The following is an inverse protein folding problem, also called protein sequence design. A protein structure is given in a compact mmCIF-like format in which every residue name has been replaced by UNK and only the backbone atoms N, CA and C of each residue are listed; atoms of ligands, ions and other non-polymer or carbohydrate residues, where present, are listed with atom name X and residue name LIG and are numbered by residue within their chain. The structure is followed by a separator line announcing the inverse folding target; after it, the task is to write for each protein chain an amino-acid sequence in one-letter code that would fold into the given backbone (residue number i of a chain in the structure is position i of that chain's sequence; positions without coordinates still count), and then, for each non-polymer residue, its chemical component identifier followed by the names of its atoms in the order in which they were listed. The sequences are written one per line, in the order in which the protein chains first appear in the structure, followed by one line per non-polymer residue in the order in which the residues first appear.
data_IF_176854583579
#
_entry.id   IF_176854583579
#
_cell.length_a   1.000
_cell.length_b   1.000
_cell.length_c   1.000
_cell.angle_alpha   90.00
_cell.angle_beta   90.00
_cell.angle_gamma   90.00
#
_symmetry.space_group_name_H-M   'P 1'
#
loop_
_entity.id
_entity.type
_entity.pdbx_description
1 polymer ?
#
# COMPACT_ATOMS: atom_id res chain seq x y z
N UNK A 1 -24.14 27.21 21.29
CA UNK A 1 -24.55 26.38 20.23
C UNK A 1 -23.10 26.25 19.49
N UNK A 2 -21.80 25.38 19.91
CA UNK A 2 -20.40 25.24 19.47
C UNK A 2 -20.98 24.65 18.05
N UNK A 3 -21.10 24.79 16.97
CA UNK A 3 -20.79 24.53 15.82
C UNK A 3 -19.62 23.38 15.28
N UNK A 4 -20.45 22.11 14.56
CA UNK A 4 -19.76 21.10 14.08
C UNK A 4 -18.88 21.23 13.44
N UNK A 5 -17.39 21.17 13.49
CA UNK A 5 -16.69 21.46 12.55
C UNK A 5 -17.21 21.23 10.73
N UNK A 6 -16.32 22.22 9.84
CA UNK A 6 -16.93 22.11 8.53
C UNK A 6 -15.92 20.61 8.14
N UNK A 7 -16.54 20.02 7.35
CA UNK A 7 -16.19 18.82 6.84
C UNK A 7 -15.16 19.29 5.61
N UNK A 8 -13.77 18.66 5.69
CA UNK A 8 -12.84 18.69 5.03
C UNK A 8 -12.83 18.03 3.85
N UNK A 9 -13.26 19.05 2.82
CA UNK A 9 -13.14 18.24 1.72
C UNK A 9 -12.16 17.48 0.86
N UNK A 10 -12.05 16.56 0.40
CA UNK A 10 -11.18 15.36 0.72
C UNK A 10 -11.46 13.84 1.24
N UNK A 11 -12.14 13.86 2.41
CA UNK A 11 -11.92 12.81 2.84
C UNK A 11 -10.55 12.75 3.55
N UNK A 12 -10.46 10.88 4.76
CA UNK A 12 -9.87 10.83 5.23
C UNK A 12 -8.12 10.67 4.24
N UNK A 13 -7.20 10.85 4.08
CA UNK A 13 -6.15 10.63 3.53
C UNK A 13 -5.09 9.81 4.25
N UNK A 14 -4.31 8.35 3.19
CA UNK A 14 -3.87 7.87 4.01
C UNK A 14 -2.17 8.17 3.44
N UNK A 15 -1.23 8.50 4.44
CA UNK A 15 0.01 8.59 4.20
C UNK A 15 1.15 7.86 4.48
N UNK A 16 1.93 7.61 3.56
CA UNK A 16 3.58 6.36 4.08
C UNK A 16 4.21 7.60 4.28
N UNK A 17 5.51 6.87 5.37
CA UNK A 17 6.41 7.69 5.87
C UNK A 17 7.44 6.64 5.77
N UNK A 18 8.28 6.82 5.38
CA UNK A 18 9.48 5.88 5.60
C UNK A 18 11.37 6.65 5.10
N UNK A 19 11.98 5.26 5.73
CA UNK A 19 13.44 6.17 5.55
C UNK A 19 13.94 5.39 3.77
N UNK A 20 14.56 6.02 3.61
CA UNK A 20 15.36 5.42 2.18
C UNK A 20 16.67 4.98 2.83
N UNK A 21 16.63 3.44 2.23
CA UNK A 21 17.70 2.33 2.88
C UNK A 21 19.77 3.42 2.71
N UNK A 22 19.47 3.79 1.38
CA UNK A 22 20.76 4.44 0.99
C UNK A 22 21.55 5.69 1.11
N UNK A 23 20.34 6.68 1.48
CA UNK A 23 20.90 7.66 1.93
C UNK A 23 20.48 8.56 3.37
N UNK A 24 19.83 7.37 3.62
CA UNK A 24 18.97 7.93 5.61
C UNK A 24 18.01 8.60 5.68
N UNK A 25 17.55 9.18 4.23
CA UNK A 25 16.50 10.39 4.36
C UNK A 25 15.53 10.34 4.74
N UNK A 26 14.59 10.98 4.96
CA UNK A 26 12.96 10.76 5.52
C UNK A 26 12.53 10.96 4.03
N UNK A 27 11.17 9.82 3.55
CA UNK A 27 10.61 10.48 2.63
C UNK A 27 9.14 10.47 2.89
N UNK A 28 7.82 10.38 2.32
CA UNK A 28 7.22 10.60 2.55
C UNK A 28 6.33 10.53 1.35
N UNK A 29 4.79 10.13 1.18
CA UNK A 29 4.12 10.66 0.29
C UNK A 29 2.77 10.42 0.59
N UNK A 30 1.27 11.07 -0.08
CA UNK A 30 0.27 10.51 0.21
C UNK A 30 -0.04 9.13 -0.89
N UNK A 31 -0.79 8.09 -0.42
CA UNK A 31 -0.72 7.12 -1.30
C UNK A 31 -2.21 7.52 -1.77
N UNK A 32 -3.15 6.52 -2.83
CA UNK A 32 -4.24 6.74 -3.83
C UNK A 32 -4.51 5.52 -2.73
N UNK A 33 -6.06 5.80 -2.76
CA UNK A 33 -7.17 4.72 -1.86
C UNK A 33 -6.97 3.36 -2.01
N UNK A 34 -6.70 2.83 -3.16
CA UNK A 34 -6.86 1.33 -3.69
C UNK A 34 -5.21 0.97 -2.97
N UNK A 35 -4.02 1.77 -3.19
CA UNK A 35 -2.99 1.24 -2.90
C UNK A 35 -2.84 1.53 -1.10
N UNK A 36 -3.68 2.69 -0.24
CA UNK A 36 -3.72 2.39 1.06
C UNK A 36 -4.46 1.34 1.64
N UNK A 37 -5.51 0.51 0.65
CA UNK A 37 -6.35 -0.92 1.28
C UNK A 37 -5.37 -1.87 0.60
N UNK A 38 -4.37 -2.16 -0.47
CA UNK A 38 -3.80 -3.21 -0.73
C UNK A 38 -2.28 -3.46 -0.07
N UNK A 39 -1.99 -2.04 0.46
CA UNK A 39 -0.93 -2.20 1.73
C UNK A 39 -0.91 -2.39 2.82
N UNK A 40 -2.44 -1.95 3.35
CA UNK A 40 -2.64 -2.57 4.74
C UNK A 40 -3.11 -4.09 5.08
N UNK A 41 -3.76 -5.18 3.24
CA UNK A 41 -3.92 -5.64 3.22
C UNK A 41 -2.87 -7.02 3.42
N UNK A 42 -1.77 -6.41 3.02
CA UNK A 42 -0.42 -6.54 2.88
C UNK A 42 0.20 -7.20 4.51
N UNK A 43 0.25 -5.95 5.02
CA UNK A 43 0.95 -5.53 6.29
C UNK A 43 -0.05 -6.25 7.13
N UNK A 44 -1.35 -6.60 7.22
CA UNK A 44 -2.20 -7.61 7.92
C UNK A 44 -1.48 -9.17 7.58
N UNK A 45 -0.55 -9.55 6.64
CA UNK A 45 0.16 -10.70 6.18
C UNK A 45 -1.12 -11.22 4.91
N UNK A 46 -1.59 -10.71 4.64
CA UNK A 46 -2.24 -10.98 2.99
C UNK A 46 -1.08 -11.28 1.71
N UNK A 47 -1.38 -12.28 0.94
CA UNK A 47 -0.78 -12.81 -0.10
C UNK A 47 -1.14 -11.89 -1.22
N UNK A 48 -0.26 -12.00 -2.66
CA UNK A 48 -0.51 -11.36 -3.92
C UNK A 48 -1.99 -11.63 -4.19
N UNK A 49 -2.38 -12.75 -4.01
CA UNK A 49 -4.20 -12.91 -4.80
C UNK A 49 -5.10 -11.97 -4.01
N UNK A 50 -4.81 -12.48 -2.85
CA UNK A 50 -5.91 -11.50 -1.96
C UNK A 50 -5.18 -9.95 -2.35
N UNK A 51 -4.20 -9.32 -2.94
CA UNK A 51 -3.90 -8.33 -3.07
C UNK A 51 -4.75 -7.62 -4.53
N UNK A 52 -4.73 -9.06 -5.19
CA UNK A 52 -5.51 -8.95 -6.27
C UNK A 52 -7.02 -8.67 -6.69
N UNK A 53 -7.63 -9.69 -5.53
CA UNK A 53 -8.95 -9.72 -5.41
C UNK A 53 -9.31 -7.84 -4.43
N UNK A 54 -8.98 -7.60 -3.30
CA UNK A 54 -9.21 -6.43 -3.15
C UNK A 54 -8.84 -5.11 -4.09
N UNK A 55 -7.89 -4.78 -5.27
CA UNK A 55 -7.86 -4.19 -6.06
C UNK A 55 -8.80 -4.10 -7.35
N UNK A 56 -9.19 -5.20 -7.41
CA UNK A 56 -10.35 -5.55 -8.59
C UNK A 56 -11.65 -4.76 -7.74
N UNK A 57 -12.15 -5.05 -6.75
CA UNK A 57 -13.11 -4.31 -5.98
C UNK A 57 -13.06 -2.74 -5.92
N UNK A 58 -12.25 -2.18 -5.64
CA UNK A 58 -12.14 -0.60 -5.86
C UNK A 58 -11.46 0.08 -6.57
N UNK A 59 -10.94 -0.77 -8.15
CA UNK A 59 -10.11 -0.20 -8.92
C UNK A 59 -10.93 -1.22 -10.55
N UNK A 60 -10.84 -0.81 -11.49
CA UNK A 60 -10.86 -1.28 -13.01
C UNK A 60 -10.78 -2.79 -12.59
N UNK A 61 -11.37 -3.83 -12.97
CA UNK A 61 -10.72 -5.58 -12.73
C UNK A 61 -10.20 -6.19 -13.55
N UNK A 62 -10.53 -5.24 -14.69
CA UNK A 62 -9.34 -5.20 -16.21
C UNK A 62 -7.86 -5.18 -16.20
N UNK A 63 -7.71 -4.16 -14.82
CA UNK A 63 -6.06 -3.32 -14.45
C UNK A 63 -5.83 -3.92 -13.53
N UNK A 64 -6.68 -4.63 -12.72
CA UNK A 64 -6.31 -4.97 -10.76
C UNK A 64 -4.94 -5.98 -10.99
N UNK A 65 -4.61 -6.77 -11.44
CA UNK A 65 -3.58 -7.70 -11.75
C UNK A 65 -2.32 -6.53 -11.88
N UNK A 66 -2.26 -5.61 -13.17
CA UNK A 66 -1.31 -4.43 -13.26
C UNK A 66 -1.05 -3.46 -13.17
N UNK A 67 -2.16 -2.80 -11.63
CA UNK A 67 -2.06 -1.94 -10.71
C UNK A 67 -1.03 -2.89 -9.63
N UNK A 68 -1.63 -4.28 -9.01
CA UNK A 68 -1.00 -4.40 -8.09
C UNK A 68 0.19 -4.54 -8.35
N UNK A 69 1.37 -5.40 -9.41
CA UNK A 69 2.05 -5.14 -9.87
C UNK A 69 3.38 -4.27 -9.87
N UNK A 70 2.27 -2.97 -10.02
CA UNK A 70 3.04 -1.42 -10.41
C UNK A 70 3.39 -1.06 -8.33
N UNK A 71 2.46 -1.38 -7.70
CA UNK A 71 2.25 -1.20 -6.34
C UNK A 71 2.72 -1.98 -5.86
N UNK A 72 3.94 -2.94 -5.60
CA UNK A 72 4.25 -3.73 -5.41
C UNK A 72 6.07 -3.58 -6.01
N UNK A 73 6.24 -3.09 -7.19
CA UNK A 73 7.77 -3.00 -7.52
C UNK A 73 7.83 -1.65 -6.79
N UNK A 74 7.07 -0.36 -6.96
CA UNK A 74 7.15 0.90 -6.00
C UNK A 74 7.31 0.78 -5.03
N UNK A 75 7.05 -0.49 -4.14
CA UNK A 75 7.25 -0.98 -2.72
C UNK A 75 8.48 -0.94 -2.70
N UNK A 76 9.03 -1.99 -3.53
CA UNK A 76 10.09 -2.94 -3.90
C UNK A 76 11.34 -1.53 -3.68
N UNK A 77 10.93 -0.90 -4.93
CA UNK A 77 12.22 0.19 -5.04
C UNK A 77 12.35 1.46 -3.77
N UNK A 78 11.11 1.74 -3.15
CA UNK A 78 11.16 2.01 -1.82
C UNK A 78 11.67 1.58 -1.09
N UNK A 79 11.98 0.09 -0.95
CA UNK A 79 12.28 -0.77 0.34
C UNK A 79 12.10 -0.88 1.59
N UNK A 80 10.40 -0.87 0.79
CA UNK A 80 9.09 -1.43 2.02
C UNK A 80 9.05 -2.62 2.20
N UNK A 81 9.73 -3.24 0.66
CA UNK A 81 9.52 -5.11 1.01
C UNK A 81 10.72 -5.24 1.04
N UNK A 82 11.24 -6.20 2.13
CA UNK A 82 12.63 -6.55 2.33
C UNK A 82 12.79 -7.96 2.29
N UNK A 83 11.64 -8.68 1.85
CA UNK A 83 11.40 -10.49 2.13
C UNK A 83 10.03 -10.59 1.38
N UNK A 84 9.93 -11.84 1.15
CA UNK A 84 9.24 -12.84 0.53
C UNK A 84 8.90 -13.95 1.96
N UNK A 85 8.02 -14.14 2.64
CA UNK A 85 7.19 -15.72 2.90
C UNK A 85 6.63 -16.48 2.19
N UNK A 86 6.86 -17.74 1.65
CA UNK A 86 5.95 -18.36 1.01
C UNK A 86 6.26 -19.88 1.98
N UNK A 87 5.32 -21.06 1.37
CA UNK A 87 5.62 -22.16 2.36
C UNK A 87 6.81 -22.76 1.64
N UNK A 88 7.56 -23.53 2.66
CA UNK A 88 8.58 -23.95 1.92
C UNK A 88 10.12 -23.19 1.56
N UNK A 89 9.85 -21.82 1.92
CA UNK A 89 10.51 -20.71 1.41
C UNK A 89 11.27 -20.07 2.67
N UNK A 90 12.07 -20.95 4.02
CA UNK A 90 13.00 -20.75 4.89
C UNK A 90 14.31 -19.51 4.29
N UNK A 91 14.22 -18.50 4.39
CA UNK A 91 15.11 -18.23 5.00
C UNK A 91 16.23 -17.71 5.76
N UNK A 92 15.77 -18.35 7.03
CA UNK A 92 16.13 -19.03 8.36
C UNK A 92 17.32 -19.62 8.14
#
# INVERSE_FOLDING_TARGET
TEAAPEAVPGGPQTWAFWRDGGTCQVRYRALARDEAVGFALLWDGGDFQALCEILAEVSDEDAAALHAAGYLRGWIEAGWITGLSAPGLSWA
#
